data_IF_904588071063
#
_entry.id   IF_904588071063
#
_cell.length_a   1.000
_cell.length_b   1.000
_cell.length_c   1.000
_cell.angle_alpha   90.00
_cell.angle_beta   90.00
_cell.angle_gamma   90.00
#
_symmetry.space_group_name_H-M   'P 1'
#
loop_
_entity.id
_entity.type
_entity.pdbx_description
1 polymer ?
#
# COMPACT_ATOMS: atom_id res chain seq x y z
N UNK A 1 -14.96 -4.22 -11.62
CA UNK A 1 -14.42 -2.26 -11.20
C UNK A 1 -13.17 -2.77 -10.27
N UNK A 2 -12.52 -3.97 -9.44
CA UNK A 2 -11.29 -3.66 -8.35
C UNK A 2 -10.13 -4.12 -9.63
N UNK A 3 -10.26 -4.65 -10.83
CA UNK A 3 -9.06 -5.60 -11.25
C UNK A 3 -8.85 -3.39 -12.43
N UNK A 4 -9.87 -2.87 -12.60
CA UNK A 4 -9.75 -2.01 -13.60
C UNK A 4 -9.24 -0.77 -12.68
N UNK A 5 -9.31 -0.99 -11.32
CA UNK A 5 -8.52 0.00 -10.43
C UNK A 5 -7.23 -0.19 -9.91
N UNK A 6 -6.99 -1.73 -10.03
CA UNK A 6 -5.65 -2.02 -10.11
C UNK A 6 -4.99 -1.71 -11.51
N UNK A 7 -5.50 -1.67 -12.52
CA UNK A 7 -4.59 -1.54 -13.41
C UNK A 7 -4.13 0.00 -14.19
N UNK A 8 -5.70 1.09 -13.10
CA UNK A 8 -5.45 2.62 -13.54
C UNK A 8 -4.92 3.06 -12.28
N UNK A 9 -4.52 2.00 -11.49
CA UNK A 9 -3.33 2.23 -10.31
C UNK A 9 -2.23 2.11 -10.86
N UNK A 10 -1.57 0.94 -11.26
CA UNK A 10 -0.16 0.58 -12.06
C UNK A 10 0.29 1.58 -13.16
N UNK A 11 -0.68 2.40 -14.35
CA UNK A 11 -0.73 3.33 -15.16
C UNK A 11 0.19 4.45 -14.40
N UNK A 12 -0.70 4.86 -13.04
CA UNK A 12 -0.35 5.82 -12.09
C UNK A 12 1.19 6.01 -11.81
N UNK A 13 1.10 4.73 -10.79
CA UNK A 13 2.60 4.40 -10.49
C UNK A 13 3.59 4.63 -11.80
N UNK A 14 3.64 4.40 -12.73
CA UNK A 14 4.76 4.19 -14.23
C UNK A 14 4.49 5.34 -14.05
N UNK A 15 3.88 5.90 -14.28
CA UNK A 15 3.40 7.89 -15.02
C UNK A 15 4.67 8.71 -13.87
N UNK A 16 4.30 8.03 -12.59
CA UNK A 16 5.04 8.74 -11.27
C UNK A 16 6.71 8.31 -11.13
N UNK A 17 7.27 7.51 -12.16
CA UNK A 17 8.38 6.60 -12.37
C UNK A 17 8.47 5.36 -11.36
N UNK A 18 7.45 5.15 -10.57
CA UNK A 18 7.90 3.97 -9.99
C UNK A 18 8.30 2.50 -10.95
N UNK A 19 9.12 2.07 -10.77
CA UNK A 19 10.09 0.70 -11.88
C UNK A 19 10.28 -0.52 -11.08
N UNK A 20 10.01 -1.04 -12.10
CA UNK A 20 10.51 -2.59 -11.64
C UNK A 20 11.90 -2.76 -10.64
N UNK A 21 11.23 -3.56 -9.18
CA UNK A 21 12.39 -3.79 -8.10
C UNK A 21 12.79 -2.10 -7.70
N UNK A 22 11.83 -1.48 -7.68
CA UNK A 22 12.34 -0.65 -7.07
C UNK A 22 10.81 -0.73 -5.72
N UNK A 23 10.58 0.06 -4.30
CA UNK A 23 9.87 -0.18 -3.08
C UNK A 23 9.33 1.19 -3.05
N UNK A 24 7.64 0.46 -2.84
CA UNK A 24 6.59 1.33 -2.40
C UNK A 24 6.08 1.47 -0.87
N UNK A 25 6.23 2.02 0.33
CA UNK A 25 5.81 1.78 1.20
C UNK A 25 4.59 1.89 1.72
N UNK A 26 3.63 0.88 1.76
CA UNK A 26 2.46 1.31 1.60
C UNK A 26 1.97 0.96 3.71
N UNK A 27 1.62 2.31 3.90
CA UNK A 27 1.14 2.74 5.38
C UNK A 27 -0.32 2.64 5.54
N UNK A 28 -1.11 1.81 5.08
CA UNK A 28 -2.45 1.96 5.20
C UNK A 28 -3.36 0.86 6.11
N UNK A 29 -4.22 1.33 7.01
CA UNK A 29 -5.56 0.29 7.28
C UNK A 29 -5.89 -0.91 5.84
N UNK A 30 -6.73 -2.00 6.43
CA UNK A 30 -7.62 -2.73 5.57
C UNK A 30 -8.45 -2.25 4.56
N UNK A 31 -7.98 -1.67 3.50
CA UNK A 31 -8.62 -0.72 2.60
C UNK A 31 -8.66 -1.15 1.11
N UNK A 32 -9.65 -0.13 0.32
CA UNK A 32 -8.88 -0.21 -1.05
C UNK A 32 -7.95 -0.06 -1.72
N UNK A 33 -7.49 1.40 -1.36
CA UNK A 33 -6.27 1.62 -1.88
C UNK A 33 -5.30 1.05 -1.44
N UNK A 34 -5.12 0.77 -0.17
CA UNK A 34 -3.96 -0.23 -0.06
C UNK A 34 -3.95 -1.76 -0.56
N UNK A 35 -5.03 -2.12 -0.58
CA UNK A 35 -4.88 -3.09 -1.49
C UNK A 35 -5.01 -3.69 -3.13
N UNK A 36 -5.61 -2.40 -3.88
CA UNK A 36 -5.03 -1.87 -5.17
C UNK A 36 -3.84 -1.58 -5.12
N UNK A 37 -3.27 -0.91 -4.73
CA UNK A 37 -2.13 -0.12 -4.53
C UNK A 37 -0.94 -1.25 -4.18
N UNK A 38 -1.17 -2.22 -3.86
CA UNK A 38 -0.04 -3.46 -3.51
C UNK A 38 -0.37 -4.23 -4.76
N UNK A 39 -1.37 -5.00 -5.73
CA UNK A 39 -1.55 -5.57 -6.62
C UNK A 39 -0.53 -4.73 -7.86
N UNK A 40 -0.65 -3.34 -7.52
CA UNK A 40 -0.51 -2.43 -9.38
C UNK A 40 1.06 -2.10 -8.55
N UNK A 41 1.48 -2.30 -7.47
CA UNK A 41 2.92 -2.31 -7.15
C UNK A 41 3.53 -3.65 -7.85
N UNK A 42 2.86 -5.17 -7.52
CA UNK A 42 3.21 -6.02 -8.01
C UNK A 42 2.87 -6.46 -9.54
N UNK A 43 2.52 -6.07 -9.71
CA UNK A 43 2.26 -5.90 -11.79
C UNK A 43 3.13 -4.98 -12.42
N UNK A 44 3.79 -3.91 -11.87
CA UNK A 44 4.81 -2.94 -12.42
C UNK A 44 6.38 -3.86 -12.13
N UNK A 45 6.43 -5.25 -11.28
CA UNK A 45 7.81 -5.31 -11.17
C UNK A 45 8.45 -4.97 -9.76
N UNK A 46 7.13 -3.58 -8.87
CA UNK A 46 7.89 -2.72 -7.70
C UNK A 46 7.64 -4.27 -6.48
N UNK A 47 8.16 -3.72 -5.36
CA UNK A 47 8.26 -4.30 -3.99
C UNK A 47 7.11 -3.77 -3.41
N UNK A 48 6.31 -3.98 -2.63
CA UNK A 48 5.27 -3.47 -2.11
C UNK A 48 5.83 -3.55 -0.49
N UNK A 49 6.09 -2.54 0.39
CA UNK A 49 6.89 -2.40 1.79
C UNK A 49 5.65 -2.23 2.64
N UNK A 50 5.09 -3.06 2.99
CA UNK A 50 3.76 -3.31 4.48
C UNK A 50 4.34 -2.78 5.80
N UNK A 51 3.89 -1.14 5.85
CA UNK A 51 4.15 -0.79 7.33
C UNK A 51 3.07 -0.42 8.11
N UNK A 52 2.71 -0.94 9.29
CA UNK A 52 1.22 -0.25 9.95
C UNK A 52 1.28 1.24 10.20
N UNK A 53 0.00 1.50 9.60
CA UNK A 53 -0.60 2.63 9.71
C UNK A 53 -0.26 3.55 10.80
N UNK A 54 -0.42 3.09 11.87
CA UNK A 54 -0.01 4.11 13.14
C UNK A 54 1.70 4.12 13.81
N UNK A 55 2.20 3.78 12.36
CA UNK A 55 4.29 3.85 13.09
C UNK A 55 4.36 4.85 13.31
N UNK A 56 4.78 5.39 14.11
CA UNK A 56 5.98 6.76 14.44
C UNK A 56 7.12 7.43 13.71
N UNK A 57 6.89 8.82 13.47
CA UNK A 57 7.94 9.30 12.60
C UNK A 57 9.36 8.67 12.37
N UNK A 58 10.04 8.31 13.49
CA UNK A 58 11.02 7.24 13.76
C UNK A 58 11.07 5.68 13.48
N UNK A 59 9.81 5.12 13.17
CA UNK A 59 9.48 3.71 12.62
C UNK A 59 9.41 4.59 11.27
N UNK A 60 8.69 5.27 11.09
CA UNK A 60 8.82 5.49 9.43
C UNK A 60 9.85 5.92 8.77
N UNK A 61 10.82 6.58 9.59
CA UNK A 61 12.29 6.68 9.30
C UNK A 61 13.30 5.34 8.68
N UNK A 62 13.13 4.42 9.89
CA UNK A 62 13.60 3.21 9.81
C UNK A 62 13.18 2.67 8.70
N UNK A 63 11.64 2.46 8.11
CA UNK A 63 11.43 1.72 7.24
C UNK A 63 11.69 1.80 5.77
N UNK A 64 11.41 3.49 5.75
CA UNK A 64 11.89 4.00 4.31
C UNK A 64 13.32 3.68 4.21
N UNK A 65 14.19 4.07 5.17
CA UNK A 65 15.25 3.43 4.68
C UNK A 65 15.95 2.71 4.76
N UNK A 66 15.60 1.16 5.11
CA UNK A 66 15.68 0.15 5.07
C UNK A 66 15.23 -0.45 3.91
N UNK A 67 14.07 -0.16 3.15
CA UNK A 67 13.84 -0.34 2.35
C UNK A 67 14.02 0.44 0.76
N UNK A 68 14.67 1.15 1.38
CA UNK A 68 15.38 2.56 0.20
C UNK A 68 13.87 2.89 -0.14
N UNK A 69 12.75 2.91 -0.01
CA UNK A 69 11.75 3.33 -0.60
C UNK A 69 11.38 5.18 -0.79
N UNK A 70 11.46 5.26 -2.37
CA UNK A 70 11.21 6.76 -2.65
C UNK A 70 9.80 7.03 -2.56
N UNK A 71 9.17 6.31 -2.76
CA UNK A 71 7.93 6.43 -3.01
C UNK A 71 6.79 5.89 -1.44
N UNK A 72 5.67 6.25 -1.01
CA UNK A 72 4.75 6.06 -0.07
C UNK A 72 3.73 5.88 -0.36
N UNK A 73 2.44 5.69 0.20
CA UNK A 73 0.97 5.32 0.08
C UNK A 73 0.40 4.88 1.51
N UNK A 74 0.17 6.19 2.05
CA UNK A 74 -0.73 6.79 3.51
C UNK A 74 -1.98 7.23 3.69
N UNK A 75 -2.63 7.39 4.20
CA UNK A 75 -4.10 8.65 4.69
C UNK A 75 -3.10 9.71 4.81
N UNK A 76 -3.82 10.84 4.34
CA UNK A 76 -3.65 12.38 4.56
C UNK A 76 -3.76 12.40 6.32
N UNK A 77 -4.52 11.65 7.40
CA UNK A 77 -4.14 11.74 8.68
C UNK A 77 -2.89 11.89 9.06
N UNK A 78 -2.25 11.02 8.74
CA UNK A 78 -0.55 10.75 8.56
C UNK A 78 0.39 11.24 8.15
N UNK A 79 0.23 12.37 7.26
CA UNK A 79 1.21 13.24 6.29
C UNK A 79 1.94 13.87 7.25
N UNK A 80 1.82 14.71 8.81
CA UNK A 80 2.61 15.11 9.13
C UNK A 80 3.75 14.30 9.85
N UNK A 81 3.84 13.42 9.62
CA UNK A 81 4.87 12.46 9.86
C UNK A 81 5.52 11.92 8.97
N UNK A 82 5.44 12.11 7.82
CA UNK A 82 5.95 11.47 6.85
C UNK A 82 6.93 12.57 6.20
N UNK A 83 6.30 13.94 6.54
CA UNK A 83 6.79 15.43 6.30
C UNK A 83 7.82 15.33 7.06
N UNK A 84 8.13 15.07 8.42
CA UNK A 84 8.82 15.14 9.18
C UNK A 84 10.23 14.55 9.00
N UNK A 85 10.02 13.30 8.66
CA UNK A 85 11.02 12.37 8.19
C UNK A 85 11.66 12.61 6.46
N UNK A 86 10.96 13.33 5.84
CA UNK A 86 10.98 13.80 4.33
C UNK A 86 12.82 13.51 3.65
N UNK A 87 13.36 14.64 5.00
CA UNK A 87 14.83 14.59 4.54
C UNK A 87 15.64 14.55 5.27
N UNK A 88 15.25 12.96 6.20
CA UNK A 88 16.15 12.16 6.59
C UNK A 88 15.98 10.77 5.60
N UNK A 89 14.94 10.33 4.81
CA UNK A 89 14.85 9.64 3.93
C UNK A 89 15.07 9.92 2.48
N UNK A 90 14.46 8.81 1.83
CA UNK A 90 14.55 8.64 0.22
C UNK A 90 13.48 9.04 -0.40
N UNK A 91 12.16 9.64 1.14
CA UNK A 91 11.53 9.90 0.36
C UNK A 91 11.02 10.94 -1.01
N UNK A 92 10.28 10.35 -1.84
CA UNK A 92 10.58 11.80 -2.99
C UNK A 92 8.48 12.03 -3.35
N UNK A 93 7.92 10.64 -3.26
CA UNK A 93 6.82 10.89 -3.86
C UNK A 93 5.55 10.25 -2.37
N UNK A 94 4.99 11.00 -2.14
CA UNK A 94 3.79 10.94 -0.97
C UNK A 94 2.90 10.85 -1.72
N UNK A 95 2.17 9.77 -1.61
CA UNK A 95 0.14 9.32 -2.17
C UNK A 95 -0.37 9.52 -0.95
N UNK A 96 -0.96 10.39 -0.64
CA UNK A 96 -2.22 10.51 -0.30
C UNK A 96 -3.67 10.15 -0.29
N UNK A 97 -4.12 9.01 0.37
CA UNK A 97 -5.75 8.39 0.38
C UNK A 97 -6.29 9.28 1.50
N UNK A 98 -7.65 9.44 1.38
CA UNK A 98 -8.93 9.52 2.14
C UNK A 98 -9.28 8.46 2.14
N UNK A 99 -10.28 8.28 3.41
CA UNK A 99 -11.10 7.34 3.76
C UNK A 99 -12.37 7.68 3.08
N UNK A 100 -12.92 8.79 2.75
CA UNK A 100 -13.97 9.15 2.04
C UNK A 100 -13.59 8.67 0.40
N UNK A 101 -12.69 8.28 -0.01
CA UNK A 101 -12.55 8.10 -1.51
C UNK A 101 -13.89 6.83 -1.96
N UNK A 102 -13.54 5.79 -1.19
CA UNK A 102 -14.33 5.09 -1.64
C UNK A 102 -15.65 4.74 -0.43
N UNK A 103 -15.85 5.70 0.41
CA UNK A 103 -17.33 5.81 1.09
C UNK A 103 -18.99 6.43 -0.35
N UNK A 104 -20.01 5.70 -0.22
CA UNK A 104 -20.82 6.08 -1.01
C UNK A 104 -21.08 7.27 -0.61
N UNK A 105 -21.41 8.14 -1.30
CA UNK A 105 -22.40 9.67 -1.38
C UNK A 105 -22.55 10.12 0.27
N UNK A 106 -24.09 9.20 0.84
CA UNK A 106 -24.63 10.00 2.12
C UNK A 106 -23.56 9.40 3.22
N UNK A 107 -22.44 8.13 3.16
CA UNK A 107 -21.45 8.20 3.97
C UNK A 107 -20.69 8.87 4.22
N UNK A 108 -19.90 9.29 3.00
CA UNK A 108 -18.82 10.17 2.63
C UNK A 108 -19.20 11.77 3.17
N UNK A 109 -20.65 12.11 3.03
CA UNK A 109 -21.05 13.31 3.52
C UNK A 109 -21.24 13.28 5.30
N UNK A 110 -21.11 12.32 5.73
CA UNK A 110 -21.30 12.07 7.29
C UNK A 110 -20.43 12.25 7.77
N UNK A 111 -18.82 11.31 7.16
CA UNK A 111 -17.70 11.37 7.43
C UNK A 111 -17.39 12.97 7.39
N UNK A 112 -17.31 13.52 6.45
CA UNK A 112 -16.87 14.76 6.47
C UNK A 112 -17.48 15.89 7.36
N UNK A 113 -19.10 15.78 7.90
CA UNK A 113 -19.46 16.20 8.69
C UNK A 113 -18.98 15.96 10.44
N UNK A 114 -18.27 15.17 10.52
CA UNK A 114 -18.18 14.49 12.16
C UNK A 114 -16.50 14.23 12.00
N UNK A 115 -16.30 12.79 11.70
CA UNK A 115 -14.26 12.79 11.58
C UNK A 115 -13.31 13.59 10.65
N UNK A 116 -14.12 13.55 9.45
CA UNK A 116 -13.12 14.31 8.84
C UNK A 116 -12.66 15.60 8.71
N UNK A 117 -13.73 16.96 9.53
CA UNK A 117 -13.27 18.09 10.33
C UNK A 117 -11.87 17.96 10.97
N UNK A 118 -11.84 16.61 11.99
CA UNK A 118 -10.34 16.26 13.07
C UNK A 118 -9.27 16.13 12.57
N UNK A 119 -9.20 15.76 10.70
CA UNK A 119 -8.47 15.47 10.14
C UNK A 119 -7.62 16.96 9.88
N UNK A 120 -6.17 17.01 9.78
CA UNK A 120 -5.83 18.13 9.67
C UNK A 120 -5.29 18.71 8.46
N UNK A 121 -5.73 19.72 7.95
CA UNK A 121 -5.44 19.84 6.28
C UNK A 121 -3.92 19.95 6.07
N UNK A 122 -3.61 19.40 4.74
CA UNK A 122 -2.10 18.87 4.15
C UNK A 122 -2.22 20.35 3.03
N UNK A 123 -1.39 20.91 3.51
CA UNK A 123 -0.58 22.32 2.99
C UNK A 123 -0.47 21.66 1.65
N UNK A 124 0.11 22.77 0.30
CA UNK A 124 0.58 22.51 -0.54
C UNK A 124 1.71 21.87 -0.36
N UNK A 125 1.67 20.72 -1.08
CA UNK A 125 3.49 20.51 -1.07
C UNK A 125 3.52 19.67 -2.60
N UNK A 126 4.56 19.41 -2.95
CA UNK A 126 4.85 19.04 -4.26
C UNK A 126 5.30 17.46 -4.49
N UNK A 127 5.68 17.33 -2.90
CA UNK A 127 5.96 15.98 -3.21
C UNK A 127 4.27 14.87 -3.04
N UNK A 128 3.05 15.92 -2.50
CA UNK A 128 1.95 15.02 -2.08
C UNK A 128 1.62 15.00 -3.44
N UNK A 129 1.03 13.39 -3.91
CA UNK A 129 0.10 13.44 -5.04
C UNK A 129 -1.46 12.68 -3.98
N UNK A 130 -2.01 13.14 -4.73
CA UNK A 130 -3.84 12.72 -3.86
C UNK A 130 -4.55 11.53 -4.79
N UNK A 131 -4.72 10.23 -4.13
CA UNK A 131 -4.72 8.94 -5.06
C UNK A 131 -6.64 9.47 -5.50
N UNK A 132 -7.24 10.18 -5.27
CA UNK A 132 -8.32 10.25 -5.86
C UNK A 132 -7.61 11.22 -7.61
N UNK A 133 -7.24 11.83 -7.19
CA UNK A 133 -6.39 12.42 -8.80
C UNK A 133 -5.78 11.74 -9.36
N UNK A 134 -4.55 10.83 -9.13
CA UNK A 134 -4.40 9.93 -9.50
C UNK A 134 -5.43 8.60 -10.35
N UNK A 135 -6.17 8.00 -9.52
CA UNK A 135 -7.09 7.42 -10.13
C UNK A 135 -7.97 7.54 -11.16
N UNK A 136 -8.04 8.86 -11.51
CA UNK A 136 -9.46 10.17 -12.50
C UNK A 136 -8.09 10.26 -13.37
N UNK A 137 -6.81 10.56 -13.58
CA UNK A 137 -6.06 10.71 -14.40
C UNK A 137 -5.76 9.79 -15.49
N UNK A 138 -5.39 10.26 -16.70
CA UNK A 138 -5.22 9.55 -17.72
C UNK A 138 -3.91 9.36 -18.09
N UNK A 139 -3.25 7.79 -18.15
CA UNK A 139 -1.73 7.73 -18.33
C UNK A 139 -1.45 6.54 -19.35
N UNK A 140 -0.62 7.02 -20.07
CA UNK A 140 -0.13 5.77 -21.11
C UNK A 140 -0.03 4.51 -20.44
N UNK A 141 -0.71 2.99 -20.88
CA UNK A 141 -0.52 1.67 -20.13
C UNK A 141 0.77 1.19 -19.99
N UNK A 142 1.00 0.56 -18.36
CA UNK A 142 2.12 0.30 -18.09
C UNK A 142 2.28 -1.54 -18.40
N UNK A 143 3.17 -2.07 -19.40
CA UNK A 143 3.24 -2.99 -19.07
C UNK A 143 3.65 -4.03 -18.11
N UNK A 144 2.87 -5.28 -17.92
CA UNK A 144 2.72 -5.59 -16.97
C UNK A 144 4.61 -6.30 -16.81
N UNK A 145 4.86 -6.07 -15.72
CA UNK A 145 6.59 -6.96 -15.82
C UNK A 145 6.52 -8.27 -15.70
N UNK A 146 7.53 -8.83 -16.52
CA UNK A 146 7.48 -10.43 -16.54
C UNK A 146 8.62 -11.05 -15.28
N UNK A 147 7.78 -11.15 -14.04
CA UNK A 147 8.53 -11.45 -13.16
C UNK A 147 8.59 -12.59 -12.60
N UNK A 148 9.76 -13.33 -12.19
CA UNK A 148 9.93 -14.64 -11.87
C UNK A 148 9.51 -15.19 -10.67
N UNK A 149 9.37 -16.62 -9.84
CA UNK A 149 9.11 -16.89 -8.65
C UNK A 149 9.58 -16.67 -7.70
N UNK A 150 10.93 -16.27 -7.99
CA UNK A 150 11.69 -16.13 -7.17
C UNK A 150 12.03 -14.35 -6.60
N UNK A 151 11.59 -13.74 -7.43
CA UNK A 151 11.57 -12.30 -7.71
C UNK A 151 10.65 -11.74 -6.35
N UNK A 152 11.24 -10.65 -5.82
CA UNK A 152 10.54 -10.22 -4.52
C UNK A 152 9.15 -9.79 -4.44
N UNK A 153 8.11 -9.59 -3.54
CA UNK A 153 6.95 -9.33 -3.86
C UNK A 153 6.61 -8.52 -3.03
N UNK A 154 7.22 -8.20 -1.80
CA UNK A 154 6.69 -7.77 -0.24
C UNK A 154 8.00 -7.69 0.38
N UNK A 155 8.13 -6.86 1.36
CA UNK A 155 8.71 -7.10 2.65
C UNK A 155 7.15 -6.61 3.77
N UNK A 156 7.51 -7.52 4.56
CA UNK A 156 6.72 -7.11 5.92
C UNK A 156 7.69 -7.26 7.04
N UNK A 157 7.56 -6.21 8.04
CA UNK A 157 8.28 -6.49 9.11
C UNK A 157 7.88 -6.81 10.76
N UNK A 158 8.42 -7.78 10.99
CA UNK A 158 7.96 -8.24 12.35
C UNK A 158 8.97 -7.40 13.75
N UNK A 159 8.44 -7.34 14.53
CA UNK A 159 8.46 -6.93 16.01
C UNK A 159 9.55 -7.50 16.55
N UNK A 160 10.57 -7.32 16.10
CA UNK A 160 11.64 -8.28 16.82
C UNK A 160 11.93 -8.68 18.15
N UNK A 161 12.33 -10.20 18.79
CA UNK A 161 12.53 -9.92 19.98
C UNK A 161 13.47 -9.50 20.63
N UNK A 162 14.79 -8.77 19.87
CA UNK A 162 15.65 -7.76 19.99
C UNK A 162 15.44 -6.30 20.06
N UNK A 163 14.15 -5.69 19.89
CA UNK A 163 14.03 -4.75 19.84
C UNK A 163 13.83 -3.50 18.27
N UNK A 164 14.61 -4.45 17.30
CA UNK A 164 14.67 -3.44 16.07
C UNK A 164 13.77 -4.50 15.21
N UNK A 165 12.95 -3.98 14.37
CA UNK A 165 12.41 -4.60 13.55
C UNK A 165 12.94 -5.24 12.57
N UNK A 166 12.74 -6.47 11.41
CA UNK A 166 13.40 -7.09 10.83
C UNK A 166 11.95 -6.94 9.44
N UNK A 167 13.42 -6.50 8.33
CA UNK A 167 12.30 -6.40 6.88
C UNK A 167 12.47 -8.19 6.75
N UNK A 168 11.18 -8.95 6.84
CA UNK A 168 10.88 -10.22 6.16
C UNK A 168 11.00 -10.18 4.35
N UNK A 169 11.79 -10.32 3.80
CA UNK A 169 11.37 -10.36 2.00
C UNK A 169 10.78 -12.12 1.65
N UNK A 170 9.83 -11.60 0.83
CA UNK A 170 8.61 -12.99 0.56
C UNK A 170 8.57 -12.53 -1.17
N UNK A 171 8.99 -13.97 -1.75
CA UNK A 171 8.86 -14.07 -2.96
C UNK A 171 7.24 -13.71 -3.77
N UNK A 172 7.04 -13.81 -5.05
CA UNK A 172 6.25 -14.09 -5.29
C UNK A 172 5.67 -16.05 -5.10
N UNK A 173 6.58 -16.87 -5.31
CA UNK A 173 6.44 -18.05 -4.82
C UNK A 173 6.02 -18.02 -3.10
N UNK A 174 6.18 -17.10 -2.30
CA UNK A 174 5.76 -17.36 -1.04
C UNK A 174 4.44 -16.95 -0.96
N UNK A 175 3.96 -16.11 -1.59
CA UNK A 175 2.71 -15.88 -2.10
C UNK A 175 1.86 -16.84 -2.85
N UNK A 176 1.76 -16.81 -3.63
CA UNK A 176 1.40 -18.22 -4.55
C UNK A 176 0.88 -19.48 -3.49
N UNK A 177 2.18 -19.81 -3.26
CA UNK A 177 1.96 -20.98 -2.10
C UNK A 177 0.85 -20.99 -0.63
N UNK A 178 1.46 -19.92 -0.23
CA UNK A 178 0.49 -19.22 0.76
C UNK A 178 -0.97 -19.75 0.15
N UNK A 179 -1.15 -18.83 -0.47
CA UNK A 179 -2.64 -18.51 -0.98
C UNK A 179 -3.31 -19.82 -1.40
N UNK A 180 -2.44 -21.15 -2.19
CA UNK A 180 -3.02 -22.36 -2.70
C UNK A 180 -3.05 -23.07 -1.06
N UNK A 181 -2.14 -23.11 -0.33
CA UNK A 181 -2.30 -23.45 1.17
C UNK A 181 -3.65 -22.85 2.06
N UNK A 182 -4.00 -21.85 1.75
CA UNK A 182 -5.05 -21.30 2.46
C UNK A 182 -6.36 -21.97 1.60
N UNK A 183 -6.25 -21.60 0.45
CA UNK A 183 -7.58 -22.36 -0.74
C UNK A 183 -7.75 -23.72 -0.49
N UNK A 184 -6.48 -24.95 -0.25
CA UNK A 184 -6.89 -26.32 0.17
C UNK A 184 -7.04 -26.70 1.68
N UNK A 185 -6.56 -25.76 2.25
CA UNK A 185 -7.25 -26.19 3.79
C UNK A 185 -8.70 -25.66 4.03
N UNK A 186 -8.87 -24.26 3.70
CA UNK A 186 -10.00 -23.81 3.64
C UNK A 186 -11.62 -24.32 2.75
N UNK A 187 -10.45 -24.94 1.73
CA UNK A 187 -11.78 -25.36 0.98
C UNK A 187 -12.45 -24.57 -0.27
N UNK A 188 -11.52 -23.42 -0.36
CA UNK A 188 -12.21 -22.23 -0.97
C UNK A 188 -12.41 -22.78 -2.28
N UNK A 189 -13.40 -22.27 -2.76
CA UNK A 189 -14.04 -21.74 -4.08
C UNK A 189 -14.08 -20.78 -5.14
N UNK A 190 -14.66 -20.90 -6.62
CA UNK A 190 -15.11 -19.94 -7.15
C UNK A 190 -16.56 -19.38 -6.24
N UNK A 191 -17.44 -19.79 -5.72
CA UNK A 191 -18.43 -19.38 -4.79
C UNK A 191 -17.91 -18.84 -3.37
N UNK A 192 -17.00 -18.72 -2.38
CA UNK A 192 -16.62 -19.01 -1.32
C UNK A 192 -15.96 -17.05 -1.49
N UNK A 193 -16.96 -16.64 -0.74
CA UNK A 193 -16.82 -14.86 0.04
C UNK A 193 -15.82 -14.94 1.50
N UNK A 194 -14.75 -13.98 1.66
CA UNK A 194 -13.82 -13.86 2.67
C UNK A 194 -13.91 -12.59 2.80
N UNK A 195 -14.32 -12.20 4.32
CA UNK A 195 -14.07 -10.80 4.84
C UNK A 195 -12.75 -10.75 5.20
N UNK A 196 -12.27 -9.76 4.47
CA UNK A 196 -11.03 -9.01 4.67
C UNK A 196 -11.32 -8.59 5.75
N UNK A 197 -10.92 -8.66 6.80
CA UNK A 197 -10.99 -7.30 7.98
C UNK A 197 -9.63 -7.53 8.59
N UNK A 198 -8.76 -8.60 8.63
CA UNK A 198 -7.45 -8.48 9.17
C UNK A 198 -6.22 -7.76 8.46
N UNK A 199 -5.86 -7.25 9.20
CA UNK A 199 -4.83 -6.06 8.90
C UNK A 199 -3.69 -6.46 7.76
N UNK A 200 -3.87 -5.99 6.27
CA UNK A 200 -2.73 -6.32 5.67
C UNK A 200 -1.67 -5.79 5.15
N UNK A 201 -1.36 -4.36 6.43
CA UNK A 201 0.39 -4.82 6.61
C UNK A 201 0.82 -5.82 7.92
N UNK A 202 0.15 -6.92 8.24
CA UNK A 202 0.73 -8.05 9.05
C UNK A 202 0.00 -9.16 7.73
N UNK A 203 1.62 -9.88 8.06
CA UNK A 203 1.33 -11.56 7.03
C UNK A 203 0.65 -12.54 7.09
N UNK A 204 -0.39 -12.46 8.26
CA UNK A 204 -1.43 -12.97 8.28
C UNK A 204 -2.68 -12.54 7.46
N UNK A 205 -2.91 -11.14 7.46
CA UNK A 205 -3.86 -10.23 6.75
C UNK A 205 -3.49 -10.22 5.48
N UNK A 206 -2.51 -10.43 5.15
CA UNK A 206 -1.64 -10.25 3.82
C UNK A 206 -2.18 -11.40 2.77
N UNK A 207 -1.46 -12.74 3.72
CA UNK A 207 -1.62 -14.07 2.72
C UNK A 207 -2.99 -14.74 2.88
N UNK A 208 -3.67 -14.30 4.07
CA UNK A 208 -5.16 -15.05 4.15
C UNK A 208 -6.36 -14.30 3.52
N UNK A 209 -6.18 -12.76 3.47
CA UNK A 209 -7.47 -12.24 2.91
C UNK A 209 -7.16 -11.77 1.13
N UNK A 210 -5.68 -11.36 0.97
CA UNK A 210 -6.15 -10.93 0.03
C UNK A 210 -5.45 -12.03 -1.51
#
# INVERSE_FOLDING_TARGET
>A
QFISDIDSCADALAALGLAASERITISMPTSPQGIIAFYAANKLGAVASMIHPLSTAKEIEFYLNVAKSRFALTLDAFYAKFKEVKDATPLSTLILARIPDYLGFVKRIGFNLTKGRLIPKVPPDPMVKWWADLMKGSYPKAAPARMGTDDLAVILYSGGTTGVPKGIMLSNMNFISEGKMVSEWGKLDNATSVLAILPIFHGFGLGVCI
#
